data_IF_536000320566
#
_entry.id   IF_536000320566
#
_cell.length_a   1.000
_cell.length_b   1.000
_cell.length_c   1.000
_cell.angle_alpha   90.00
_cell.angle_beta   90.00
_cell.angle_gamma   90.00
#
_symmetry.space_group_name_H-M   'P 1'
#
loop_
_entity.id
_entity.type
_entity.pdbx_description
1 polymer ?
#
# COMPACT_ATOMS: atom_id res chain seq x y z
N UNK A 1 -8.37 -74.64 -3.48
CA UNK A 1 -9.64 -73.95 -3.82
C UNK A 1 -10.24 -73.15 -3.02
N UNK A 2 -9.48 -71.52 -2.87
CA UNK A 2 -9.50 -70.65 -2.39
C UNK A 2 -10.41 -69.51 -2.87
N UNK A 3 -11.14 -69.13 -1.56
CA UNK A 3 -12.51 -68.11 -2.06
C UNK A 3 -12.04 -67.10 -1.90
N UNK A 4 -11.57 -66.14 -2.49
CA UNK A 4 -11.55 -64.65 -2.35
C UNK A 4 -12.85 -63.77 -2.04
N UNK A 5 -12.75 -63.58 -0.59
CA UNK A 5 -13.95 -62.85 0.00
C UNK A 5 -13.08 -61.50 -0.53
N UNK A 6 -14.07 -60.40 -1.64
CA UNK A 6 -13.97 -58.95 -1.69
C UNK A 6 -15.31 -58.51 -1.02
N UNK A 7 -14.46 -57.63 -0.21
CA UNK A 7 -15.13 -56.72 0.83
C UNK A 7 -15.13 -55.20 -0.05
N UNK A 8 -16.66 -55.00 0.00
CA UNK A 8 -16.75 -53.64 -0.98
C UNK A 8 -17.41 -53.12 -0.04
N UNK A 9 -16.30 -52.10 0.52
CA UNK A 9 -16.32 -51.25 1.15
C UNK A 9 -17.37 -49.82 0.73
N UNK A 10 -18.38 -49.72 0.74
CA UNK A 10 -19.66 -48.84 0.53
C UNK A 10 -19.41 -47.22 0.96
N UNK A 11 -18.57 -47.02 0.33
CA UNK A 11 -18.68 -44.89 0.45
C UNK A 11 -19.61 -44.02 0.66
N UNK A 12 -20.27 -44.29 2.07
CA UNK A 12 -21.54 -43.40 1.83
C UNK A 12 -21.18 -41.98 1.58
N UNK A 13 -21.02 -41.40 0.32
CA UNK A 13 -20.99 -39.80 0.57
C UNK A 13 -21.86 -39.30 1.77
N UNK A 14 -21.59 -38.80 3.14
CA UNK A 14 -22.78 -37.87 3.62
C UNK A 14 -22.90 -36.64 3.62
N UNK A 15 -23.75 -36.53 2.61
CA UNK A 15 -23.86 -35.11 2.16
C UNK A 15 -24.25 -34.19 3.89
N UNK A 16 -23.46 -33.48 3.79
CA UNK A 16 -23.38 -32.61 4.88
C UNK A 16 -24.14 -31.43 5.10
N UNK A 17 -25.55 -31.13 4.75
CA UNK A 17 -26.30 -30.01 4.73
C UNK A 17 -25.28 -28.61 5.52
N UNK A 18 -25.52 -27.54 5.24
CA UNK A 18 -25.01 -26.17 5.89
C UNK A 18 -25.94 -26.27 6.56
N UNK A 19 -25.94 -25.69 7.77
CA UNK A 19 -27.32 -25.21 8.42
C UNK A 19 -27.16 -23.38 8.38
N UNK A 20 -27.77 -22.47 7.80
CA UNK A 20 -27.91 -21.45 7.41
C UNK A 20 -28.68 -20.73 9.05
N UNK A 21 -28.84 -20.79 9.86
CA UNK A 21 -29.15 -20.57 11.29
C UNK A 21 -27.77 -19.39 11.97
N UNK A 22 -26.55 -19.65 11.00
CA UNK A 22 -25.19 -18.96 11.59
C UNK A 22 -24.58 -18.85 10.28
N UNK A 23 -24.12 -17.92 10.12
CA UNK A 23 -23.07 -17.88 9.03
C UNK A 23 -21.50 -16.62 9.51
N UNK A 24 -20.48 -16.75 8.37
CA UNK A 24 -19.04 -15.82 8.16
C UNK A 24 -19.32 -14.94 7.32
N UNK A 25 -18.66 -13.66 8.09
CA UNK A 25 -19.01 -12.17 7.34
C UNK A 25 -17.73 -11.29 7.68
N UNK A 26 -17.02 -10.63 7.29
CA UNK A 26 -16.21 -9.40 7.41
C UNK A 26 -14.88 -10.32 7.76
N UNK A 27 -14.35 -10.68 6.67
CA UNK A 27 -13.57 -11.66 6.61
C UNK A 27 -12.37 -10.68 6.19
N UNK A 28 -10.62 -10.86 7.04
CA UNK A 28 -10.04 -10.09 7.13
C UNK A 28 -8.87 -10.91 7.22
N UNK A 29 -7.87 -10.21 5.98
CA UNK A 29 -6.34 -10.51 6.05
C UNK A 29 -5.60 -9.36 6.52
N UNK A 30 -4.66 -9.34 7.65
CA UNK A 30 -4.02 -8.40 8.75
C UNK A 30 -4.84 -7.34 9.16
N UNK A 31 -5.95 -7.64 9.18
CA UNK A 31 -7.48 -6.52 9.75
C UNK A 31 -7.69 -5.47 8.67
N UNK A 32 -6.85 -6.11 7.51
CA UNK A 32 -7.87 -5.45 6.39
C UNK A 32 -8.45 -5.92 5.43
N UNK A 33 -9.54 -5.62 4.56
CA UNK A 33 -10.70 -6.30 3.68
C UNK A 33 -9.78 -6.31 2.15
N UNK A 34 -9.67 -7.39 1.74
CA UNK A 34 -8.87 -7.70 0.48
C UNK A 34 -7.55 -6.86 0.30
N UNK A 35 -6.51 -6.58 1.18
CA UNK A 35 -5.48 -5.99 1.24
C UNK A 35 -4.07 -6.39 0.16
N UNK A 36 -3.55 -5.33 -0.26
CA UNK A 36 -2.46 -5.29 -1.29
C UNK A 36 -1.45 -5.13 -0.79
N UNK A 37 -0.34 -5.93 -0.66
CA UNK A 37 1.18 -5.36 -0.45
C UNK A 37 1.56 -6.25 1.05
N UNK A 38 0.59 -7.25 1.67
CA UNK A 38 1.24 -8.34 2.58
C UNK A 38 2.75 -8.40 2.62
N UNK A 39 3.31 -8.25 3.35
CA UNK A 39 4.75 -8.48 3.28
C UNK A 39 5.25 -9.82 4.40
N UNK A 40 4.43 -10.33 4.95
CA UNK A 40 4.15 -11.41 5.58
C UNK A 40 4.44 -12.85 4.90
N UNK A 41 5.09 -14.33 5.22
CA UNK A 41 4.85 -15.43 4.76
C UNK A 41 3.73 -15.90 5.45
N UNK A 42 3.33 -15.58 6.77
CA UNK A 42 1.93 -16.15 7.19
C UNK A 42 1.05 -15.15 7.96
N UNK A 43 0.39 -14.73 6.76
CA UNK A 43 -0.82 -13.87 6.90
C UNK A 43 -1.79 -14.18 8.11
N UNK A 44 -2.30 -13.66 8.72
CA UNK A 44 -3.36 -13.79 9.51
C UNK A 44 -4.67 -13.58 9.50
N UNK A 45 -5.63 -14.35 9.39
CA UNK A 45 -7.14 -14.31 9.08
C UNK A 45 -8.22 -14.02 10.38
N UNK A 46 -9.15 -13.47 9.80
CA UNK A 46 -9.68 -12.56 10.73
C UNK A 46 -11.27 -12.86 10.48
N UNK A 47 -12.48 -13.23 10.93
CA UNK A 47 -13.61 -13.21 10.61
C UNK A 47 -14.73 -12.93 11.76
N UNK A 48 -16.29 -12.38 11.53
CA UNK A 48 -17.12 -12.22 12.53
C UNK A 48 -18.26 -13.31 12.19
N UNK A 49 -19.10 -13.59 13.12
CA UNK A 49 -19.76 -14.72 12.77
C UNK A 49 -21.13 -13.74 13.13
N UNK A 50 -22.26 -14.17 12.61
CA UNK A 50 -23.68 -13.97 12.69
C UNK A 50 -24.06 -15.50 12.75
N UNK A 51 -25.40 -15.09 14.27
CA UNK A 51 -25.92 -16.10 14.51
C UNK A 51 -27.44 -15.74 15.26
N UNK A 52 -27.89 -16.82 14.58
CA UNK A 52 -29.95 -15.97 14.96
C UNK A 52 -30.18 -16.44 16.77
N UNK A 53 -29.05 -17.63 17.38
CA UNK A 53 -29.36 -18.39 18.46
C UNK A 53 -28.63 -17.01 19.66
N UNK A 54 -28.97 -16.99 20.68
CA UNK A 54 -27.99 -16.06 21.61
C UNK A 54 -26.81 -17.51 22.58
N UNK A 55 -25.65 -16.68 22.47
CA UNK A 55 -24.88 -17.98 23.37
C UNK A 55 -24.23 -18.90 22.27
N UNK A 56 -24.53 -18.16 21.08
CA UNK A 56 -23.76 -19.35 19.60
C UNK A 56 -21.87 -19.32 20.62
N UNK A 57 -21.46 -20.56 19.87
CA UNK A 57 -19.98 -20.57 20.13
C UNK A 57 -19.63 -21.32 18.98
N UNK A 58 -18.79 -21.07 18.19
CA UNK A 58 -17.64 -21.61 17.06
C UNK A 58 -17.15 -22.73 18.36
N UNK A 59 -17.28 -23.60 17.31
CA UNK A 59 -16.69 -24.89 18.04
C UNK A 59 -15.08 -25.67 17.11
N UNK A 60 -15.28 -25.02 15.53
CA UNK A 60 -14.18 -25.65 15.31
C UNK A 60 -14.11 -24.82 13.72
N UNK A 61 -13.17 -24.31 12.94
CA UNK A 61 -13.38 -23.96 11.92
C UNK A 61 -12.77 -24.47 10.70
N UNK A 62 -12.83 -23.88 9.66
CA UNK A 62 -11.23 -24.57 8.20
C UNK A 62 -11.27 -23.59 7.11
N UNK A 63 -10.46 -23.33 7.39
CA UNK A 63 -9.87 -22.20 5.95
C UNK A 63 -9.35 -22.75 5.17
N UNK A 64 -9.56 -22.14 3.66
CA UNK A 64 -9.21 -22.54 2.39
C UNK A 64 -8.86 -21.92 1.98
N UNK A 65 -7.17 -22.05 1.44
CA UNK A 65 -6.66 -20.78 0.53
C UNK A 65 -6.44 -21.22 -1.09
N UNK A 66 -6.28 -20.55 -2.05
CA UNK A 66 -5.87 -21.17 -3.71
C UNK A 66 -5.22 -19.40 -4.00
N UNK A 67 -4.45 -19.76 -5.00
CA UNK A 67 -4.14 -18.81 -6.23
C UNK A 67 -5.57 -18.70 -7.66
N UNK A 68 -6.56 -18.93 -7.58
CA UNK A 68 -7.16 -18.81 -8.26
C UNK A 68 -9.11 -18.82 -7.60
N UNK A 69 -10.40 -18.53 -7.71
CA UNK A 69 -11.17 -18.57 -7.21
C UNK A 69 -11.81 -20.09 -8.00
N UNK A 70 -11.53 -20.23 -8.86
CA UNK A 70 -12.05 -21.67 -9.54
C UNK A 70 -11.79 -22.75 -8.84
N UNK A 71 -10.16 -23.03 -7.92
CA UNK A 71 -9.95 -24.02 -7.59
C UNK A 71 -10.24 -23.79 -5.70
N UNK A 72 -10.82 -22.92 -5.24
CA UNK A 72 -11.63 -23.11 -4.06
C UNK A 72 -13.06 -23.23 -4.39
N UNK A 73 -13.84 -23.20 -5.66
CA UNK A 73 -14.56 -24.00 -5.83
C UNK A 73 -14.89 -25.15 -5.86
N UNK A 74 -13.68 -25.41 -6.64
CA UNK A 74 -13.83 -26.96 -7.03
C UNK A 74 -13.29 -27.67 -5.61
N UNK A 75 -13.07 -27.14 -4.36
CA UNK A 75 -12.47 -27.81 -3.51
C UNK A 75 -10.85 -27.75 -3.24
N UNK A 76 -9.98 -27.40 -4.63
CA UNK A 76 -8.57 -27.75 -5.11
C UNK A 76 -7.64 -26.74 -3.93
N UNK A 77 -7.70 -26.30 -2.86
CA UNK A 77 -7.16 -25.39 -1.85
C UNK A 77 -5.79 -25.75 -1.62
N UNK A 78 -5.00 -25.88 -2.77
CA UNK A 78 -3.53 -26.62 -2.85
C UNK A 78 -2.84 -25.19 -2.55
N UNK A 79 -2.68 -24.50 -1.99
CA UNK A 79 -2.12 -23.49 -1.32
C UNK A 79 -2.47 -23.47 0.26
N UNK A 80 -3.35 -23.71 0.57
CA UNK A 80 -3.55 -24.41 2.49
C UNK A 80 -5.01 -24.46 2.39
N UNK A 81 -5.50 -25.59 2.91
CA UNK A 81 -6.38 -26.51 3.37
C UNK A 81 -6.25 -26.56 5.24
N UNK A 82 -6.86 -25.87 5.62
CA UNK A 82 -6.50 -26.38 7.45
C UNK A 82 -7.49 -27.28 7.99
N UNK A 83 -7.93 -27.97 7.14
CA UNK A 83 -8.77 -29.06 7.35
C UNK A 83 -9.82 -28.32 8.78
N UNK A 84 -10.68 -29.90 9.33
CA UNK A 84 -11.81 -29.02 10.52
C UNK A 84 -10.82 -28.94 11.73
N UNK A 85 -10.24 -27.50 12.19
CA UNK A 85 -10.01 -27.23 13.44
C UNK A 85 -10.34 -27.32 14.36
N UNK A 86 -10.18 -27.68 15.52
CA UNK A 86 -11.08 -27.85 16.90
C UNK A 86 -10.79 -26.65 17.75
N UNK A 87 -11.50 -25.31 17.23
CA UNK A 87 -11.00 -24.28 18.11
C UNK A 87 -11.96 -23.13 17.79
N UNK A 88 -11.88 -21.99 18.82
CA UNK A 88 -13.38 -20.97 19.05
C UNK A 88 -12.28 -19.71 18.59
N UNK A 89 -11.01 -19.79 18.30
CA UNK A 89 -10.59 -18.78 17.28
C UNK A 89 -11.10 -17.78 16.28
N UNK A 90 -12.02 -16.96 16.02
CA UNK A 90 -12.19 -15.94 14.68
C UNK A 90 -11.23 -15.13 14.47
N UNK A 91 -9.99 -14.71 15.15
CA UNK A 91 -9.32 -13.30 15.28
C UNK A 91 -8.08 -13.99 15.26
N UNK A 92 -7.19 -13.33 13.89
CA UNK A 92 -5.92 -13.23 13.85
C UNK A 92 -5.41 -14.76 14.08
N UNK A 93 -6.06 -15.84 12.87
CA UNK A 93 -5.82 -17.12 12.94
C UNK A 93 -4.21 -17.11 11.66
N UNK A 94 -3.36 -17.68 12.10
CA UNK A 94 -2.14 -17.83 11.53
C UNK A 94 -2.59 -18.29 10.48
N UNK A 95 -2.05 -18.14 8.94
CA UNK A 95 -1.71 -19.14 7.64
C UNK A 95 -0.38 -20.17 8.02
N UNK A 96 -0.81 -21.12 7.84
CA UNK A 96 0.29 -22.56 7.72
C UNK A 96 0.60 -23.26 6.58
N UNK A 97 -0.15 -22.74 5.08
CA UNK A 97 -0.10 -23.27 4.15
C UNK A 97 1.54 -23.53 3.32
N UNK A 98 1.46 -23.62 1.96
CA UNK A 98 2.98 -23.47 1.76
C UNK A 98 3.75 -22.10 1.32
N UNK A 99 4.82 -22.38 1.04
CA UNK A 99 5.76 -20.86 0.93
C UNK A 99 4.74 -19.78 -0.21
N UNK A 100 4.68 -18.89 0.24
CA UNK A 100 3.24 -17.73 -0.81
C UNK A 100 4.87 -17.01 -1.37
N UNK A 101 4.03 -16.54 -2.35
CA UNK A 101 5.25 -15.87 -3.58
C UNK A 101 4.72 -14.54 -3.73
N UNK A 102 6.15 -13.86 -3.98
CA UNK A 102 6.03 -12.05 -3.80
C UNK A 102 4.80 -11.68 -5.22
N UNK A 103 4.36 -10.37 -4.92
CA UNK A 103 2.98 -10.15 -6.23
C UNK A 103 1.96 -10.99 -6.64
N UNK A 104 1.22 -11.72 -5.93
CA UNK A 104 0.54 -12.90 -6.13
C UNK A 104 -1.08 -12.64 -5.51
N UNK A 105 -1.88 -12.48 -5.79
CA UNK A 105 -2.93 -13.03 -5.70
C UNK A 105 -3.60 -14.09 -5.11
N UNK A 106 -3.94 -14.40 -3.78
CA UNK A 106 -4.19 -15.30 -3.06
C UNK A 106 -6.00 -14.98 -3.00
N UNK A 107 -6.84 -16.07 -3.14
CA UNK A 107 -8.13 -16.30 -2.39
C UNK A 107 -8.53 -17.11 -1.34
N UNK A 108 -9.70 -16.60 -0.76
CA UNK A 108 -9.99 -17.33 0.89
C UNK A 108 -11.44 -17.78 1.08
N UNK A 109 -11.72 -18.57 1.65
CA UNK A 109 -12.71 -18.78 2.35
C UNK A 109 -12.89 -19.51 3.38
N UNK A 110 -13.74 -19.52 4.64
CA UNK A 110 -14.19 -20.12 5.56
C UNK A 110 -15.22 -20.41 6.12
N UNK A 111 -15.47 -21.90 6.56
CA UNK A 111 -16.81 -22.22 7.49
C UNK A 111 -16.31 -22.67 8.54
N UNK A 112 -16.98 -22.49 9.54
CA UNK A 112 -17.22 -23.14 11.06
C UNK A 112 -18.18 -23.94 11.40
N UNK A 113 -17.75 -24.47 12.61
CA UNK A 113 -18.79 -25.81 13.47
C UNK A 113 -18.92 -25.20 14.45
N UNK A 114 -20.57 -25.39 14.92
CA UNK A 114 -21.15 -25.39 16.52
C UNK A 114 -20.68 -26.41 17.22
N UNK A 115 -21.13 -25.98 18.14
CA UNK A 115 -20.82 -27.12 19.76
C UNK A 115 -21.97 -27.97 19.63
N UNK A 116 -22.68 -28.38 18.44
CA UNK A 116 -23.41 -29.30 17.62
C UNK A 116 -22.83 -29.89 16.85
N UNK A 117 -21.77 -29.56 16.37
CA UNK A 117 -21.26 -30.36 15.07
C UNK A 117 -21.79 -30.30 13.77
N UNK A 118 -22.69 -28.85 13.80
CA UNK A 118 -23.51 -28.60 12.86
C UNK A 118 -22.13 -27.34 11.89
N UNK A 119 -22.09 -27.31 10.45
CA UNK A 119 -21.45 -26.91 10.10
C UNK A 119 -21.99 -25.34 8.89
N UNK A 120 -21.65 -24.03 9.20
CA UNK A 120 -21.95 -23.17 7.96
C UNK A 120 -21.77 -23.29 6.95
N UNK A 121 -22.60 -22.80 5.76
CA UNK A 121 -22.05 -22.39 4.21
C UNK A 121 -20.58 -21.81 4.61
N UNK A 122 -20.13 -22.15 3.65
CA UNK A 122 -18.81 -21.38 3.15
C UNK A 122 -19.05 -19.84 3.01
N UNK A 123 -18.27 -18.96 3.77
CA UNK A 123 -18.17 -17.62 3.26
C UNK A 123 -17.82 -17.18 1.82
N UNK A 124 -18.31 -16.05 1.72
CA UNK A 124 -17.68 -15.37 0.39
C UNK A 124 -16.06 -15.53 0.29
N UNK A 125 -15.56 -15.29 -0.95
CA UNK A 125 -14.26 -15.58 -1.32
C UNK A 125 -13.96 -14.03 -0.83
N UNK A 126 -12.67 -14.13 -0.14
CA UNK A 126 -11.95 -12.82 -0.07
C UNK A 126 -10.73 -13.45 -0.45
N UNK A 127 -10.28 -12.27 -0.64
CA UNK A 127 -8.60 -12.10 -1.33
C UNK A 127 -7.69 -11.05 -0.35
N UNK A 128 -6.42 -11.57 -0.55
CA UNK A 128 -5.24 -10.75 -0.49
C UNK A 128 -3.97 -10.62 -1.34
N UNK A 129 -3.46 -9.98 -1.57
CA UNK A 129 -2.31 -9.98 -2.52
C UNK A 129 -0.64 -9.69 -1.67
N UNK A 130 0.42 -10.66 -1.78
CA UNK A 130 1.56 -10.41 -1.40
C UNK A 130 2.45 -8.97 -1.85
N UNK A 131 2.78 -8.57 -0.90
CA UNK A 131 3.79 -7.57 -1.22
C UNK A 131 5.03 -7.97 -1.81
N UNK A 132 6.60 -7.52 -2.12
CA UNK A 132 7.81 -7.74 -2.55
C UNK A 132 8.15 -8.08 -0.68
N UNK A 133 8.28 -10.13 -1.22
CA UNK A 133 8.68 -11.23 0.19
C UNK A 133 10.58 -10.71 0.38
N UNK A 134 10.72 -10.58 -0.17
CA UNK A 134 12.70 -10.04 -0.24
C UNK A 134 13.22 -8.68 -0.93
N UNK A 135 14.11 -8.67 -0.78
CA UNK A 135 14.62 -7.44 -1.14
C UNK A 135 15.25 -7.57 -2.75
N UNK A 136 15.38 -8.99 -3.09
CA UNK A 136 15.37 -9.60 -4.56
C UNK A 136 14.34 -8.89 -5.21
N UNK A 137 12.95 -8.97 -4.65
CA UNK A 137 12.25 -9.08 -5.52
C UNK A 137 12.27 -7.44 -6.10
N UNK A 138 12.78 -6.81 -5.64
CA UNK A 138 12.60 -5.62 -6.38
C UNK A 138 13.19 -5.46 -7.86
N UNK A 139 13.74 -6.32 -8.07
CA UNK A 139 14.31 -6.66 -9.33
C UNK A 139 15.93 -5.45 -9.91
N UNK A 140 15.87 -4.68 -10.79
CA UNK A 140 16.54 -3.62 -10.88
C UNK A 140 16.22 -2.62 -10.71
N UNK A 141 15.30 -2.27 -9.62
CA UNK A 141 14.53 -1.37 -9.31
C UNK A 141 16.06 -0.41 -8.82
N UNK A 142 16.38 0.86 -8.78
CA UNK A 142 17.29 1.73 -7.95
C UNK A 142 16.44 2.94 -7.24
N UNK A 143 17.29 3.22 -6.13
CA UNK A 143 16.87 4.29 -5.76
C UNK A 143 17.21 5.87 -6.67
N UNK A 144 16.30 6.92 -6.98
CA UNK A 144 16.84 7.57 -7.72
C UNK A 144 16.05 9.02 -6.83
N UNK A 145 17.07 10.38 -7.47
CA UNK A 145 17.12 11.42 -6.94
C UNK A 145 17.23 12.75 -7.75
N UNK A 146 16.79 13.81 -7.23
CA UNK A 146 16.90 15.00 -8.28
C UNK A 146 18.34 15.73 -7.87
N UNK A 147 18.93 15.43 -6.16
CA UNK A 147 20.59 16.01 -5.81
C UNK A 147 21.14 14.75 -5.05
N UNK A 148 22.04 15.11 -5.39
CA UNK A 148 23.41 14.32 -4.90
C UNK A 148 23.15 14.99 -3.17
N UNK A 149 23.36 14.14 -2.14
CA UNK A 149 23.63 14.00 -0.77
C UNK A 149 24.95 14.99 -0.16
N UNK A 150 25.72 15.29 -1.25
CA UNK A 150 27.26 15.84 -0.68
C UNK A 150 26.55 17.27 0.02
N UNK A 151 27.88 17.06 0.73
CA UNK A 151 28.11 18.74 1.54
C UNK A 151 27.13 18.98 2.16
N UNK A 152 26.13 18.29 2.75
CA UNK A 152 24.63 18.67 3.43
C UNK A 152 25.01 18.13 4.77
N UNK A 153 24.67 18.74 5.77
CA UNK A 153 24.46 18.42 7.41
C UNK A 153 23.85 17.09 7.03
N UNK A 154 24.05 16.09 7.69
CA UNK A 154 23.10 15.08 7.91
C UNK A 154 22.77 14.64 9.62
N UNK A 155 22.07 13.87 9.70
CA UNK A 155 21.38 13.84 11.08
C UNK A 155 19.74 13.97 11.78
N UNK A 156 20.05 13.87 12.81
CA UNK A 156 19.07 14.77 13.89
C UNK A 156 19.33 15.73 14.68
N UNK A 157 19.29 16.70 15.05
CA UNK A 157 19.77 17.97 15.75
C UNK A 157 18.59 18.72 16.65
N UNK A 158 18.98 19.21 17.35
CA UNK A 158 17.69 19.25 18.56
C UNK A 158 18.58 20.93 18.92
N UNK A 159 17.60 22.20 19.04
CA UNK A 159 17.97 23.34 19.13
C UNK A 159 18.80 23.59 20.56
N UNK A 160 18.47 21.89 22.07
CA UNK A 160 18.80 22.62 23.19
C UNK A 160 20.45 22.10 23.71
N UNK A 161 20.59 21.49 22.31
CA UNK A 161 21.80 20.46 22.50
C UNK A 161 23.31 20.84 22.21
N UNK A 162 23.11 21.97 21.33
CA UNK A 162 24.29 22.62 20.48
C UNK A 162 24.15 23.89 19.91
N UNK A 163 24.77 24.49 19.83
CA UNK A 163 24.72 25.48 18.18
C UNK A 163 24.20 25.49 17.03
N UNK A 164 23.22 25.55 16.49
CA UNK A 164 22.86 24.86 15.12
C UNK A 164 23.87 25.35 14.20
N UNK A 165 24.01 23.74 13.19
CA UNK A 165 25.33 23.55 12.29
C UNK A 165 25.22 25.66 11.34
N UNK A 166 26.22 26.18 10.89
CA UNK A 166 26.36 27.21 10.24
C UNK A 166 25.68 27.23 8.82
N UNK A 167 26.03 25.74 8.26
CA UNK A 167 25.15 25.70 7.04
C UNK A 167 23.78 25.00 7.13
N UNK A 168 23.12 25.61 6.69
CA UNK A 168 21.25 25.20 6.39
C UNK A 168 21.57 23.73 6.49
N UNK A 169 20.55 23.10 7.12
CA UNK A 169 20.30 21.62 7.45
C UNK A 169 18.88 21.34 6.29
N UNK A 170 19.46 20.27 5.81
CA UNK A 170 18.15 19.92 4.97
C UNK A 170 17.31 20.71 3.64
N UNK A 171 18.31 21.85 3.13
CA UNK A 171 18.21 22.57 2.25
C UNK A 171 17.79 21.54 0.91
N UNK A 172 17.19 20.85 0.36
CA UNK A 172 16.85 20.49 -0.74
C UNK A 172 15.96 20.70 -1.40
N UNK A 173 15.94 20.81 -2.68
CA UNK A 173 14.81 20.98 -4.05
C UNK A 173 13.92 19.80 -4.20
N UNK A 174 12.67 19.73 -4.26
CA UNK A 174 11.62 19.02 -4.11
C UNK A 174 11.23 18.52 -5.55
N UNK A 175 11.26 17.23 -5.49
CA UNK A 175 11.24 16.51 -7.34
C UNK A 175 9.97 16.42 -7.70
N UNK A 176 9.56 16.34 -8.82
CA UNK A 176 8.80 15.69 -9.18
C UNK A 176 9.26 14.79 -10.71
N UNK A 177 9.42 13.33 -10.76
CA UNK A 177 9.45 12.54 -11.35
C UNK A 177 9.15 11.60 -12.36
N UNK A 178 9.29 11.73 -13.67
CA UNK A 178 8.34 11.23 -14.78
C UNK A 178 8.74 10.10 -15.79
N UNK A 179 8.37 9.19 -15.74
CA UNK A 179 8.57 8.27 -16.89
C UNK A 179 7.62 7.65 -17.50
N UNK A 180 7.49 7.82 -18.91
CA UNK A 180 7.37 7.57 -20.25
C UNK A 180 7.32 5.85 -20.22
N UNK A 181 6.16 4.75 -20.65
CA UNK A 181 6.88 3.82 -20.75
C UNK A 181 5.42 3.01 -21.83
N UNK A 182 5.54 1.93 -23.06
CA UNK A 182 4.29 1.40 -23.38
C UNK A 182 4.13 0.09 -23.23
N UNK A 183 2.86 0.23 -22.62
CA UNK A 183 2.27 -1.37 -22.59
C UNK A 183 2.07 -2.10 -23.64
N UNK A 184 2.30 -3.35 -23.69
CA UNK A 184 2.28 -4.76 -24.50
C UNK A 184 0.54 -4.67 -24.99
N UNK A 185 0.55 -4.61 -26.55
CA UNK A 185 -0.76 -4.82 -26.53
C UNK A 185 -1.16 -6.41 -26.60
N UNK A 186 -1.61 -6.55 -25.11
CA UNK A 186 -1.98 -7.94 -24.59
C UNK A 186 -3.57 -7.46 -23.76
N UNK A 187 -3.85 -8.36 -23.42
CA UNK A 187 -4.71 -8.41 -22.06
C UNK A 187 -4.29 -8.64 -20.63
N UNK A 188 -4.13 -7.23 -19.60
CA UNK A 188 -3.97 -7.48 -18.76
C UNK A 188 -4.39 -8.36 -17.73
N UNK A 189 -3.91 -9.15 -17.27
CA UNK A 189 -4.54 -9.47 -15.76
C UNK A 189 -4.78 -9.19 -14.61
N UNK A 190 -3.54 -8.44 -14.16
CA UNK A 190 -2.99 -7.74 -12.67
C UNK A 190 -2.11 -6.57 -12.85
N UNK A 191 -1.76 -5.67 -12.39
CA UNK A 191 -0.98 -4.87 -12.59
C UNK A 191 -1.00 -4.32 -11.00
N UNK A 192 0.80 -3.88 -10.30
CA UNK A 192 0.50 -3.64 -8.65
C UNK A 192 2.05 -2.94 -8.94
N UNK A 193 1.60 -2.09 -8.66
CA UNK A 193 3.14 -1.16 -8.52
C UNK A 193 3.10 -0.59 -6.97
N UNK A 194 4.85 -0.91 -6.64
CA UNK A 194 5.35 -1.01 -4.96
C UNK A 194 6.14 0.28 -5.27
N UNK A 195 5.84 1.43 -4.38
CA UNK A 195 6.29 2.87 -4.07
C UNK A 195 6.79 3.22 -3.06
N UNK A 196 8.12 3.63 -2.98
CA UNK A 196 8.67 3.93 -1.70
C UNK A 196 8.92 5.56 -2.15
N UNK A 197 8.90 6.29 -1.24
CA UNK A 197 9.91 7.86 -1.00
C UNK A 197 10.42 8.00 0.09
N UNK A 198 11.00 8.58 0.06
CA UNK A 198 11.92 9.29 1.77
C UNK A 198 11.77 10.64 0.94
N UNK A 199 10.96 10.90 1.80
CA UNK A 199 9.92 12.36 2.06
C UNK A 199 8.02 11.85 1.47
N UNK A 200 6.98 12.30 1.99
CA UNK A 200 5.99 12.03 1.31
C UNK A 200 6.07 12.39 -0.03
N UNK A 201 5.29 11.47 -0.70
CA UNK A 201 5.18 11.42 -2.33
C UNK A 201 3.69 11.42 -2.12
N UNK A 202 3.54 11.52 -3.72
CA UNK A 202 1.65 11.71 -4.15
C UNK A 202 2.47 10.36 -5.56
N UNK A 203 1.66 9.43 -5.99
CA UNK A 203 1.86 8.92 -7.16
C UNK A 203 0.90 9.15 -8.31
N UNK A 204 1.32 9.38 -9.39
CA UNK A 204 0.36 9.69 -10.40
C UNK A 204 0.17 8.35 -11.56
N UNK A 205 -0.38 8.33 -12.54
CA UNK A 205 -0.89 7.65 -13.37
C UNK A 205 -1.97 7.90 -14.52
N UNK A 206 -1.39 8.57 -15.96
CA UNK A 206 -2.36 9.16 -17.11
C UNK A 206 -2.78 10.13 -16.71
N UNK A 207 -2.05 11.25 -15.56
CA UNK A 207 -2.71 12.92 -15.54
C UNK A 207 -3.18 12.18 -14.20
N UNK A 208 -3.88 11.11 -13.36
CA UNK A 208 -4.63 10.90 -12.52
C UNK A 208 -3.89 10.18 -11.25
N UNK A 209 -3.99 11.36 -10.18
CA UNK A 209 -3.87 10.48 -8.75
C UNK A 209 -4.26 8.79 -8.23
N UNK A 210 -3.32 8.66 -7.65
CA UNK A 210 -3.62 6.91 -8.04
C UNK A 210 -3.51 6.38 -6.33
N UNK A 211 -4.67 5.83 -6.21
CA UNK A 211 -5.12 5.97 -4.83
C UNK A 211 -5.66 6.92 -4.06
N UNK A 212 -6.40 6.79 -2.81
CA UNK A 212 -6.83 7.98 -2.08
C UNK A 212 -5.61 8.68 -0.89
N UNK A 213 -4.60 7.88 -1.01
CA UNK A 213 -3.68 8.10 0.32
C UNK A 213 -3.23 9.54 -0.10
N UNK A 214 -2.54 10.10 1.58
CA UNK A 214 -2.21 11.18 1.77
C UNK A 214 -0.77 10.94 2.54
N UNK A 215 0.43 11.66 2.34
CA UNK A 215 1.31 11.75 3.33
C UNK A 215 1.78 10.49 3.47
N UNK A 216 2.14 9.57 2.13
CA UNK A 216 2.49 8.13 1.95
C UNK A 216 4.05 8.93 1.90
N UNK A 217 4.74 7.59 2.24
CA UNK A 217 4.93 6.56 3.29
C UNK A 217 4.85 7.25 4.63
N UNK A 218 4.94 6.82 5.83
CA UNK A 218 5.28 6.94 7.50
C UNK A 218 6.52 7.00 7.86
N UNK A 219 7.06 7.40 8.77
CA UNK A 219 7.95 7.21 9.11
C UNK A 219 8.44 5.77 9.75
N UNK A 220 10.02 5.97 9.35
CA UNK A 220 10.75 4.53 10.06
C UNK A 220 12.01 5.17 10.28
N UNK A 221 12.75 4.42 10.72
CA UNK A 221 14.49 4.42 10.99
C UNK A 221 15.32 4.24 9.85
N UNK A 222 15.17 5.28 9.14
CA UNK A 222 15.82 5.32 7.41
C UNK A 222 17.17 4.88 7.50
N UNK A 223 18.02 5.20 8.53
CA UNK A 223 19.21 4.12 8.50
C UNK A 223 18.99 2.59 8.39
N UNK A 224 17.99 2.24 8.51
CA UNK A 224 18.13 0.52 8.58
C UNK A 224 16.98 -0.18 8.19
N UNK A 225 15.10 0.65 7.47
CA UNK A 225 14.26 0.06 6.65
C UNK A 225 13.62 1.53 6.19
N UNK A 226 12.77 1.26 5.27
CA UNK A 226 11.84 1.96 4.50
C UNK A 226 10.95 1.40 3.99
N UNK A 227 9.77 2.22 4.16
CA UNK A 227 8.19 1.64 3.57
C UNK A 227 8.43 1.68 2.34
N UNK A 228 7.27 0.94 1.73
CA UNK A 228 6.66 0.89 0.59
C UNK A 228 5.35 0.62 0.84
N UNK A 229 4.52 1.30 -0.57
CA UNK A 229 3.19 1.09 -0.30
C UNK A 229 2.82 0.74 -1.47
N UNK A 230 1.43 -0.11 -1.75
CA UNK A 230 1.04 -1.17 -2.76
C UNK A 230 0.05 -0.52 -3.46
N UNK A 231 -0.43 -0.57 -4.79
CA UNK A 231 -1.03 0.01 -5.52
C UNK A 231 -1.41 -1.24 -6.62
N UNK A 232 -2.87 -1.50 -6.32
CA UNK A 232 -3.71 -2.10 -7.77
C UNK A 232 -3.78 -1.26 -8.88
N UNK A 233 -3.18 -0.99 -9.62
CA UNK A 233 -2.87 0.01 -11.11
C UNK A 233 -3.91 -1.21 -12.31
N UNK A 234 -4.51 -2.15 -12.24
CA UNK A 234 -4.85 -2.83 -13.37
C UNK A 234 -5.37 -2.15 -14.04
N UNK A 235 -6.80 -1.11 -13.64
CA UNK A 235 -8.43 -1.02 -14.47
C UNK A 235 -7.01 0.89 -14.69
N UNK A 236 -6.10 1.13 -14.20
CA UNK A 236 -5.53 2.44 -14.39
C UNK A 236 -4.90 2.42 -16.30
N UNK A 237 -4.20 1.21 -16.15
CA UNK A 237 -3.81 1.61 -17.24
C UNK A 237 -3.74 1.03 -18.83
N UNK A 238 -3.47 2.21 -19.47
CA UNK A 238 -4.36 2.02 -20.58
C UNK A 238 -3.09 1.08 -21.68
N UNK A 239 -3.68 0.81 -23.05
CA UNK A 239 -3.08 0.32 -24.21
C UNK A 239 -2.36 1.22 -24.71
N UNK A 240 -1.08 0.60 -25.46
CA UNK A 240 0.12 1.92 -25.43
C UNK A 240 0.91 2.51 -24.35
N UNK A 241 0.88 3.35 -24.89
CA UNK A 241 1.80 4.85 -24.12
C UNK A 241 0.96 5.02 -22.86
N UNK A 242 1.78 4.93 -21.38
CA UNK A 242 1.25 5.57 -20.17
C UNK A 242 2.06 6.24 -19.55
N UNK A 243 1.97 6.90 -18.80
CA UNK A 243 3.69 8.10 -17.82
C UNK A 243 2.91 7.64 -16.09
N UNK A 244 4.00 7.60 -15.34
CA UNK A 244 4.20 6.97 -14.12
C UNK A 244 4.53 8.50 -13.70
N UNK A 245 4.10 9.29 -12.81
CA UNK A 245 4.54 10.74 -12.18
C UNK A 245 4.38 10.31 -10.55
N UNK A 246 5.39 10.92 -9.77
CA UNK A 246 5.54 11.06 -8.71
C UNK A 246 6.52 12.30 -8.04
N UNK A 247 5.35 12.93 -7.21
CA UNK A 247 6.34 13.95 -6.37
C UNK A 247 5.93 13.98 -5.08
N UNK A 248 7.46 14.46 -5.05
CA UNK A 248 8.02 14.39 -3.17
C UNK A 248 8.01 15.45 -2.83
N UNK A 249 7.61 15.97 -1.25
CA UNK A 249 7.61 16.11 -0.22
C UNK A 249 9.24 16.13 0.61
N UNK A 250 9.58 16.73 1.46
CA UNK A 250 10.25 16.44 2.77
C UNK A 250 10.00 15.21 3.45
N UNK A 251 8.74 15.05 4.54
CA UNK A 251 8.32 14.42 5.16
C UNK A 251 9.22 14.20 6.49
N UNK A 252 9.47 13.05 6.98
CA UNK A 252 9.77 13.06 8.41
C UNK A 252 11.56 12.38 7.43
N UNK A 253 11.77 11.88 6.43
CA UNK A 253 13.15 11.86 6.23
C UNK A 253 13.95 12.99 6.13
N UNK A 254 13.22 13.99 5.69
CA UNK A 254 14.15 15.89 5.90
C UNK A 254 13.36 17.19 6.45
N UNK A 255 13.60 17.14 7.35
CA UNK A 255 13.11 18.61 8.07
C UNK A 255 13.43 19.83 7.81
N UNK A 256 13.62 20.70 6.94
CA UNK A 256 14.50 21.99 6.66
C UNK A 256 15.12 22.93 7.80
N UNK A 257 15.85 23.19 7.82
CA UNK A 257 15.74 24.22 8.93
C UNK A 257 15.46 25.80 8.38
N UNK A 258 13.95 25.93 8.44
CA UNK A 258 13.90 27.44 7.59
C UNK A 258 12.67 27.84 8.96
N UNK A 259 11.56 27.29 8.90
CA UNK A 259 10.27 27.60 9.38
C UNK A 259 10.25 27.17 10.96
N UNK A 260 10.96 25.64 11.11
CA UNK A 260 10.72 25.19 12.37
C UNK A 260 12.37 24.84 12.81
N UNK A 261 12.66 25.29 13.88
CA UNK A 261 14.06 24.89 14.18
C UNK A 261 14.45 24.11 15.78
N UNK A 262 13.35 23.01 16.45
CA UNK A 262 13.62 22.93 17.25
C UNK A 262 13.60 20.91 17.42
N UNK A 263 13.00 20.89 16.24
CA UNK A 263 13.76 19.27 15.66
C UNK A 263 13.76 19.41 14.43
N UNK A 264 15.78 19.40 13.65
CA UNK A 264 15.93 19.37 12.13
C UNK A 264 16.33 17.73 11.94
N UNK A 265 15.81 17.53 11.20
CA UNK A 265 15.70 16.09 10.36
C UNK A 265 16.56 16.12 8.90
N UNK A 266 17.88 15.07 9.00
CA UNK A 266 18.19 14.87 6.89
C UNK A 266 19.14 14.16 7.04
N UNK A 267 17.99 13.23 6.49
CA UNK A 267 18.84 11.86 6.34
C UNK A 267 19.37 11.85 4.83
N UNK A 268 19.40 13.20 3.66
CA UNK A 268 19.84 13.21 2.39
C UNK A 268 18.81 14.00 1.32
N UNK A 269 18.89 14.47 0.54
CA UNK A 269 18.32 15.05 -0.40
C UNK A 269 16.50 13.65 -1.04
N UNK A 270 15.50 13.92 -1.30
CA UNK A 270 14.76 13.83 -1.40
C UNK A 270 14.89 12.27 -2.64
N UNK A 271 13.94 10.78 -2.32
CA UNK A 271 14.52 10.09 -3.66
C UNK A 271 13.60 9.57 -3.09
N UNK A 272 13.22 8.62 -4.46
CA UNK A 272 12.45 7.39 -4.57
C UNK A 272 12.72 5.98 -5.27
N UNK A 273 12.48 4.79 -4.92
CA UNK A 273 12.36 3.70 -5.75
C UNK A 273 10.50 2.87 -6.19
N UNK A 274 10.87 2.99 -7.34
CA UNK A 274 9.24 2.63 -7.65
C UNK A 274 9.81 1.23 -8.68
N UNK A 275 8.69 0.17 -8.19
CA UNK A 275 8.73 -1.28 -8.78
C UNK A 275 7.40 -1.66 -9.21
N UNK A 276 7.05 -1.88 -10.81
CA UNK A 276 5.78 -1.98 -11.51
C UNK A 276 5.52 -3.38 -12.02
N UNK A 277 4.85 -4.34 -12.01
CA UNK A 277 4.70 -5.51 -12.39
C UNK A 277 3.20 -5.83 -13.00
N UNK A 278 3.24 -5.47 -14.09
CA UNK A 278 2.06 -6.10 -15.26
C UNK A 278 2.10 -7.55 -15.49
N UNK A 279 1.54 -8.37 -15.12
CA UNK A 279 0.87 -9.75 -15.67
C UNK A 279 -0.24 -9.96 -16.61
N UNK A 280 0.04 -10.16 -17.85
CA UNK A 280 -1.05 -10.42 -18.97
C UNK A 280 -1.52 -12.33 -18.81
N UNK A 281 -2.77 -11.90 -19.33
CA UNK A 281 -3.75 -13.20 -19.31
C UNK A 281 -2.68 -14.58 -19.90
N UNK A 282 -1.87 -14.12 -20.60
CA UNK A 282 -0.72 -15.32 -21.23
C UNK A 282 0.41 -15.64 -20.51
N UNK A 283 0.37 -15.07 -19.12
CA UNK A 283 1.03 -15.50 -17.81
C UNK A 283 2.40 -14.64 -17.90
N UNK A 284 2.78 -13.99 -19.37
CA UNK A 284 3.81 -13.40 -19.72
C UNK A 284 3.93 -12.07 -18.55
N UNK A 285 5.31 -11.36 -18.17
CA UNK A 285 5.26 -10.28 -17.41
C UNK A 285 5.81 -8.96 -18.17
N UNK A 286 5.83 -7.57 -17.32
CA UNK A 286 6.23 -6.82 -17.99
C UNK A 286 6.44 -6.02 -16.50
N UNK A 287 8.18 -5.66 -16.66
CA UNK A 287 8.59 -4.67 -15.62
C UNK A 287 8.87 -3.57 -15.82
N UNK A 288 8.46 -2.48 -14.69
CA UNK A 288 8.82 -0.89 -15.19
C UNK A 288 9.46 -0.63 -13.80
N UNK A 289 10.72 -0.26 -13.66
CA UNK A 289 11.20 0.00 -12.63
C UNK A 289 11.77 1.86 -12.45
N UNK A 290 12.22 2.16 -11.99
CA UNK A 290 13.27 3.55 -11.38
C UNK A 290 14.59 3.33 -11.49
N UNK A 291 15.17 3.77 -12.53
CA UNK A 291 16.24 3.76 -13.26
C UNK A 291 16.69 5.01 -13.79
N UNK A 292 17.64 4.75 -14.52
CA UNK A 292 18.50 6.15 -15.13
C UNK A 292 17.80 6.81 -16.17
N UNK A 293 16.71 5.78 -16.56
CA UNK A 293 16.11 5.92 -18.17
C UNK A 293 14.50 7.73 -17.55
N UNK A 294 14.19 7.43 -15.98
CA UNK A 294 13.51 8.75 -15.83
C UNK A 294 14.04 9.85 -15.87
N UNK A 295 13.28 10.72 -15.86
CA UNK A 295 13.41 12.25 -15.70
C UNK A 295 13.11 12.94 -14.73
N UNK A 296 13.07 13.87 -14.28
CA UNK A 296 13.36 14.61 -13.09
C UNK A 296 13.09 16.62 -13.23
N UNK A 297 12.37 17.06 -13.03
CA UNK A 297 12.05 18.16 -12.50
C UNK A 297 12.11 18.86 -11.08
N UNK A 298 12.43 20.09 -10.84
CA UNK A 298 11.58 21.12 -9.92
C UNK A 298 10.51 20.63 -9.79
N UNK A 299 9.37 20.45 -8.56
CA UNK A 299 8.20 20.34 -8.59
C UNK A 299 7.62 22.03 -8.11
N UNK A 300 6.25 22.13 -8.90
CA UNK A 300 5.88 23.22 -8.29
C UNK A 300 5.56 23.42 -6.21
N UNK A 301 5.76 22.55 -5.81
CA UNK A 301 6.20 22.88 -4.42
C UNK A 301 8.48 23.40 -3.80
N UNK A 302 7.59 24.79 -3.38
CA UNK A 302 9.46 25.10 -3.42
C UNK A 302 9.55 25.26 -1.79
N UNK A 303 8.79 24.92 -0.91
CA UNK A 303 8.94 23.92 0.49
C UNK A 303 7.87 23.71 1.18
N UNK A 304 8.35 22.51 1.82
CA UNK A 304 7.56 21.52 2.48
C UNK A 304 8.29 21.61 3.82
N UNK A 305 7.32 21.51 4.84
CA UNK A 305 8.09 20.38 6.40
C UNK A 305 6.92 20.14 6.54
N UNK A 306 7.28 18.93 7.46
CA UNK A 306 5.73 18.12 8.32
C UNK A 306 5.51 18.74 9.75
N UNK A 307 6.16 19.76 10.01
CA UNK A 307 5.78 21.12 11.20
C UNK A 307 5.50 22.76 10.34
N UNK A 308 6.59 22.99 9.66
CA UNK A 308 6.91 24.39 8.83
C UNK A 308 5.37 24.60 7.87
N UNK A 309 4.63 23.36 7.74
CA UNK A 309 3.54 23.42 6.28
C UNK A 309 4.18 23.00 4.65
N UNK A 310 3.85 23.98 3.59
CA UNK A 310 4.21 23.76 2.25
C UNK A 310 4.12 24.94 1.92
N UNK A 311 4.75 25.51 0.89
CA UNK A 311 5.03 26.46 0.03
C UNK A 311 4.00 26.19 -1.21
N UNK A 312 3.66 26.40 -2.27
CA UNK A 312 3.38 26.31 -3.62
C UNK A 312 3.24 27.40 -4.55
N UNK A 313 4.61 27.24 -5.42
CA UNK A 313 4.55 28.30 -6.44
C UNK A 313 3.12 27.87 -7.79
N UNK A 314 2.34 28.25 -8.20
CA UNK A 314 1.61 27.54 -9.46
C UNK A 314 2.27 28.33 -10.62
N UNK A 315 3.20 29.40 -10.66
CA UNK A 315 3.95 29.39 -11.88
C UNK A 315 5.04 28.99 -12.20
N UNK A 316 5.37 27.80 -11.55
CA UNK A 316 5.81 26.58 -11.66
C UNK A 316 5.02 25.25 -12.44
N UNK A 317 4.02 25.38 -12.40
CA UNK A 317 3.57 24.21 -12.72
C UNK A 317 3.93 24.04 -14.59
N UNK A 318 3.29 23.01 -14.67
CA UNK A 318 4.40 21.96 -16.23
C UNK A 318 2.62 21.90 -16.30
N UNK A 319 1.79 22.21 -16.94
CA UNK A 319 0.66 21.47 -17.05
C UNK A 319 0.81 20.45 -18.59
N UNK A 320 0.05 19.27 -17.95
CA UNK A 320 0.13 17.96 -19.16
C UNK A 320 1.74 17.24 -18.58
N UNK A 321 2.29 17.40 -17.28
CA UNK A 321 3.44 16.84 -17.10
C UNK A 321 3.27 15.19 -17.15
N UNK A 322 1.90 14.84 -16.70
CA UNK A 322 1.98 13.26 -16.58
C UNK A 322 0.94 12.83 -18.20
N UNK A 323 1.16 13.26 -18.55
CA UNK A 323 0.57 13.04 -20.15
C UNK A 323 1.90 12.74 -21.85
N UNK A 324 1.33 11.99 -21.99
CA UNK A 324 2.75 11.04 -23.09
C UNK A 324 2.91 11.91 -24.06
N UNK A 325 2.30 12.91 -24.51
CA UNK A 325 2.02 13.83 -25.16
C UNK A 325 3.49 15.52 -24.77
N UNK A 326 3.43 15.16 -23.50
CA UNK A 326 4.13 16.31 -23.10
C UNK A 326 5.73 16.07 -23.26
N UNK A 327 6.27 17.56 -24.05
CA UNK A 327 7.62 17.50 -23.81
C UNK A 327 8.52 17.40 -22.95
N UNK A 328 9.72 16.46 -22.14
CA UNK A 328 10.14 16.68 -21.64
C UNK A 328 11.75 16.72 -21.31
N UNK A 329 11.98 17.41 -22.88
CA UNK A 329 13.78 17.62 -23.07
C UNK A 329 13.99 18.35 -22.36
N UNK A 330 13.57 19.41 -21.82
CA UNK A 330 13.52 19.90 -20.80
C UNK A 330 13.98 19.78 -19.37
N UNK A 331 14.05 18.25 -18.64
CA UNK A 331 13.94 18.30 -17.86
C UNK A 331 14.87 17.04 -17.74
N UNK A 332 15.73 16.90 -16.52
CA UNK A 332 16.84 16.52 -16.28
C UNK A 332 17.34 15.15 -15.71
N UNK A 333 18.30 14.39 -16.15
CA UNK A 333 18.33 12.84 -16.19
C UNK A 333 18.28 12.91 -14.47
N UNK A 334 17.65 11.53 -13.84
CA UNK A 334 17.80 11.55 -12.61
C UNK A 334 19.55 10.77 -11.69
N UNK A 335 19.13 10.97 -10.91
CA UNK A 335 20.89 10.38 -9.95
C UNK A 335 20.61 9.10 -9.43
N UNK A 336 21.16 8.06 -9.80
CA UNK A 336 21.06 7.00 -8.88
C UNK A 336 21.50 7.36 -7.45
N UNK A 337 21.07 7.23 -6.57
CA UNK A 337 21.34 7.41 -5.08
C UNK A 337 22.05 5.57 -4.75
N UNK A 338 23.32 5.48 -3.97
CA UNK A 338 23.55 4.33 -3.14
C UNK A 338 23.02 4.18 -2.11
N UNK A 339 21.71 3.91 -1.57
CA UNK A 339 20.91 3.18 -0.46
C UNK A 339 20.33 2.16 -0.76
N UNK A 340 20.27 1.26 0.79
CA UNK A 340 20.06 0.28 0.98
C UNK A 340 18.97 -0.04 1.78
N UNK A 341 18.13 0.45 2.24
CA UNK A 341 17.81 -0.35 3.78
C UNK A 341 16.56 -1.70 3.60
N UNK A 342 16.74 -1.80 3.96
CA UNK A 342 15.72 -3.38 4.65
C UNK A 342 14.16 -2.58 4.18
N UNK A 343 13.71 -3.18 2.73
CA UNK A 343 11.89 -2.56 2.52
C UNK A 343 10.86 -3.36 2.88
N UNK A 344 10.03 -3.00 3.74
CA UNK A 344 9.14 -2.95 4.35
C UNK A 344 7.71 -2.45 3.79
N UNK A 345 6.67 -3.07 3.93
CA UNK A 345 5.32 -2.89 3.41
C UNK A 345 4.88 -2.14 4.36
N UNK A 346 4.20 -0.65 4.15
CA UNK A 346 3.37 -0.08 5.55
C UNK A 346 1.87 -1.12 5.37
N UNK A 347 2.21 -1.65 6.53
CA UNK A 347 0.71 -1.96 6.98
C UNK A 347 -0.49 -1.19 7.30
N UNK A 348 0.21 -0.32 8.38
CA UNK A 348 -0.95 1.16 8.95
C UNK A 348 -1.71 1.58 8.09
N UNK A 349 -3.19 2.16 8.42
CA UNK A 349 -4.00 2.62 7.96
C UNK A 349 -3.66 3.78 6.93
N UNK A 350 -3.52 4.15 5.44
CA UNK A 350 -3.40 5.23 4.82
C UNK A 350 -3.81 6.69 5.33
N UNK A 351 -3.53 7.31 5.85
CA UNK A 351 -3.81 8.89 5.63
C UNK A 351 -5.15 9.13 4.41
N UNK A 352 -6.45 9.45 4.66
CA UNK A 352 -6.90 9.45 3.96
C UNK A 352 -8.27 10.55 4.17
N UNK A 353 -8.50 11.28 2.95
CA UNK A 353 -9.73 12.38 3.09
C UNK A 353 -10.95 11.60 3.48
N UNK A 354 -11.69 11.38 4.44
CA UNK A 354 -13.19 10.90 5.33
C UNK A 354 -14.09 11.66 4.91
N UNK A 355 -13.84 13.08 4.59
CA UNK A 355 -15.25 14.28 4.21
C UNK A 355 -14.64 15.29 4.02
N UNK A 356 -15.53 16.08 2.57
CA UNK A 356 -14.63 16.87 2.21
C UNK A 356 -16.28 17.83 2.71
N UNK A 357 -15.95 19.48 3.15
CA UNK A 357 -16.50 20.31 3.67
C UNK A 357 -16.46 21.31 2.62
N UNK A 358 -17.68 21.72 2.02
CA UNK A 358 -17.90 22.94 1.26
C UNK A 358 -17.94 24.00 2.01
N UNK A 359 -17.57 25.52 1.49
CA UNK A 359 -16.99 26.10 1.80
C UNK A 359 -18.81 27.26 1.87
N UNK A 360 -18.85 27.54 3.49
CA UNK A 360 -20.34 28.33 3.17
C UNK A 360 -20.18 30.03 3.21
N UNK A 361 -18.77 30.63 3.58
CA UNK A 361 -19.10 31.72 3.41
C UNK A 361 -17.41 32.14 3.44
N UNK A 362 -17.09 33.33 2.91
CA UNK A 362 -15.36 33.55 2.78
C UNK A 362 -15.48 35.20 2.88
N UNK A 363 -14.53 35.75 3.07
CA UNK A 363 -14.49 36.84 3.64
C UNK A 363 -12.80 37.11 3.81
N UNK A 364 -12.66 38.79 3.97
CA UNK A 364 -11.58 39.20 4.54
C UNK A 364 -11.39 39.90 6.12
N UNK A 365 -10.45 38.92 6.86
CA UNK A 365 -9.90 39.66 8.35
C UNK A 365 -9.73 40.60 8.22
N UNK A 366 -9.81 41.59 9.17
CA UNK A 366 -9.16 42.64 9.87
C UNK A 366 -7.42 42.83 9.73
N UNK A 367 -6.64 41.71 9.23
CA UNK A 367 -5.41 41.83 8.48
C UNK A 367 -5.54 41.70 6.99
N UNK A 368 -6.35 41.70 6.29
CA UNK A 368 -6.71 41.41 4.78
C UNK A 368 -6.45 39.84 4.57
N UNK A 369 -6.39 39.27 5.18
CA UNK A 369 -6.23 37.66 5.13
C UNK A 369 -7.69 36.78 4.52
N UNK A 370 -7.87 35.93 3.56
CA UNK A 370 -8.79 35.76 3.23
C UNK A 370 -8.91 34.45 4.42
N UNK A 371 -10.53 34.67 4.66
CA UNK A 371 -10.71 33.54 5.60
C UNK A 371 -12.31 32.64 4.89
N UNK A 372 -12.31 31.62 5.02
CA UNK A 372 -12.77 30.33 4.17
C UNK A 372 -13.63 30.04 5.34
N UNK A 373 -14.80 30.22 5.82
CA UNK A 373 -15.79 28.99 6.79
C UNK A 373 -16.41 28.58 6.47
N UNK A 374 -16.45 27.09 7.00
CA UNK A 374 -16.97 26.03 6.46
C UNK A 374 -17.84 25.89 7.84
N UNK A 375 -18.78 24.57 7.72
CA UNK A 375 -20.40 24.48 9.15
C UNK A 375 -19.22 24.25 10.55
N UNK A 376 -17.71 23.91 10.77
CA UNK A 376 -17.32 23.77 11.78
C UNK A 376 -15.97 24.60 11.86
N UNK A 377 -16.42 25.49 11.34
CA UNK A 377 -14.79 26.14 11.55
C UNK A 377 -14.76 26.91 13.34
N UNK A 378 -15.30 26.77 14.15
CA UNK A 378 -15.60 26.82 15.80
C UNK A 378 -15.93 25.89 16.40
N UNK A 379 -15.59 24.25 15.85
CA UNK A 379 -15.72 23.88 16.74
C UNK A 379 -14.17 23.39 17.94
N UNK A 380 -14.99 23.82 19.40
CA UNK A 380 -13.63 24.14 20.26
C UNK A 380 -13.92 23.07 20.57
N UNK A 381 -12.83 22.02 20.77
CA UNK A 381 -12.69 20.79 21.76
C UNK A 381 -13.76 20.84 22.87
N UNK A 382 -14.53 19.64 23.20
CA UNK A 382 -15.38 20.04 24.41
C UNK A 382 -14.40 19.16 25.53
N UNK A 383 -13.52 20.27 26.28
CA UNK A 383 -13.24 20.13 27.39
C UNK A 383 -14.24 19.36 28.30
N UNK A 384 -14.19 18.24 28.52
CA UNK A 384 -15.23 17.48 29.55
C UNK A 384 -14.30 18.43 31.09
N UNK A 385 -15.34 18.59 31.67
CA UNK A 385 -15.09 19.31 33.24
C UNK A 385 -15.40 17.72 34.05
#
# INVERSE_FOLDING_TARGET
MYRIVIFFMLLTAVNVSADDSFSVYCLTTEQAENPVGIDSQSPRFSWKIYAQKRNFKQYAYQVCVADSPDKLMNSEAHVWDSGKVISDKSILVPFKGVKLKSSQVYYWRVRIWNDEDKVSAWSQINTFATGLLANSDWGNAQWISMEKDEGRVKGIHYQEEEALPTQKVGMYKLPQFRKQFRVKDKKISRAFAYVSGLGHFDFFLNGGKVGNHFLDAGWTLYDKEAFYVSFDITDLLQRGENVLGIMLGNGFYNVPQERYFKLLISYGAPKMKLYLRIVYDDASVQEIVSDKSWKVSESPVVFSSIYGGEDYDATREQPGWMYADFDSSGWKNVLVADYAPKMVSQQTEPLQIREEMPVVTYFKNEKGNWVYAVSYTHLRAHETL
#
